data_IF_977554304334
#
_entry.id   IF_977554304334
#
_cell.length_a   1.000
_cell.length_b   1.000
_cell.length_c   1.000
_cell.angle_alpha   90.00
_cell.angle_beta   90.00
_cell.angle_gamma   90.00
#
_symmetry.space_group_name_H-M   'P 1'
#
loop_
_entity.id
_entity.type
_entity.pdbx_description
1 polymer ?
#
# COMPACT_ATOMS: atom_id res chain seq x y z
N UNK A 1 30.85 -45.30 13.50
CA UNK A 1 30.61 -44.79 14.71
C UNK A 1 29.46 -43.84 15.36
N UNK A 2 28.79 -44.51 16.04
CA UNK A 2 27.15 -44.25 17.00
C UNK A 2 27.70 -43.38 18.02
N UNK A 3 27.67 -42.48 18.08
CA UNK A 3 27.35 -41.46 19.18
C UNK A 3 26.37 -41.11 19.94
N UNK A 4 25.71 -41.97 20.87
CA UNK A 4 24.30 -42.00 21.60
C UNK A 4 25.09 -40.61 22.83
N UNK A 5 24.50 -39.67 23.01
CA UNK A 5 24.24 -38.99 24.96
C UNK A 5 23.08 -38.14 24.48
N UNK A 6 22.19 -38.22 25.24
CA UNK A 6 21.54 -38.17 26.66
C UNK A 6 20.90 -36.59 27.12
N UNK A 7 20.00 -36.70 27.33
CA UNK A 7 18.58 -35.67 27.92
C UNK A 7 19.16 -35.18 29.06
N UNK A 8 18.26 -33.70 29.14
CA UNK A 8 18.09 -33.41 30.75
C UNK A 8 17.04 -32.16 30.24
N UNK A 9 16.23 -32.36 31.09
CA UNK A 9 15.30 -31.44 30.80
C UNK A 9 15.41 -30.68 32.34
N UNK A 10 14.95 -29.51 32.35
CA UNK A 10 14.92 -28.81 33.34
C UNK A 10 13.88 -27.36 33.35
N UNK A 11 12.51 -27.98 34.08
CA UNK A 11 11.17 -26.91 34.32
C UNK A 11 11.57 -25.85 35.18
N UNK A 12 11.80 -24.61 34.86
CA UNK A 12 11.42 -23.39 35.78
C UNK A 12 9.71 -22.73 35.54
N UNK A 13 9.29 -23.35 36.65
CA UNK A 13 7.62 -22.29 37.14
C UNK A 13 7.23 -21.23 37.64
N UNK A 14 6.84 -20.26 37.03
CA UNK A 14 6.35 -19.20 38.02
C UNK A 14 6.62 -18.30 38.38
N UNK A 15 5.93 -16.78 38.84
CA UNK A 15 4.79 -16.43 39.13
C UNK A 15 3.89 -15.85 38.02
N UNK A 16 2.67 -16.02 38.43
CA UNK A 16 1.51 -15.38 37.62
C UNK A 16 1.44 -14.34 38.51
N UNK A 17 1.30 -12.83 38.05
CA UNK A 17 0.73 -11.49 38.52
C UNK A 17 -0.65 -11.29 38.27
N UNK A 18 -1.21 -11.70 38.90
CA UNK A 18 -2.93 -11.25 39.42
C UNK A 18 -2.94 -9.62 39.30
N UNK A 19 -3.72 -8.85 37.80
CA UNK A 19 -4.28 -7.68 38.05
C UNK A 19 -5.76 -7.76 37.34
N UNK A 20 -6.47 -7.33 37.64
CA UNK A 20 -8.12 -7.16 37.46
C UNK A 20 -8.58 -6.25 36.75
N UNK A 21 -10.01 -5.94 36.20
CA UNK A 21 -10.08 -5.16 35.22
C UNK A 21 -10.71 -4.19 35.98
N UNK A 22 -10.31 -2.74 35.44
CA UNK A 22 -11.27 -1.79 35.06
C UNK A 22 -12.53 -1.22 34.32
N UNK A 23 -13.17 -1.27 34.38
CA UNK A 23 -14.55 -1.05 33.25
C UNK A 23 -14.74 -0.14 32.56
N UNK A 24 -15.70 -0.11 31.40
CA UNK A 24 -15.86 0.86 30.29
C UNK A 24 -16.63 2.11 30.46
N UNK A 25 -15.91 2.69 29.74
CA UNK A 25 -16.80 4.20 29.39
C UNK A 25 -16.24 4.23 27.92
N UNK A 26 -17.40 3.89 26.82
CA UNK A 26 -17.33 5.14 25.67
C UNK A 26 -16.97 6.22 25.53
N UNK A 27 -15.95 6.93 24.95
CA UNK A 27 -15.36 8.18 24.42
C UNK A 27 -15.05 8.28 23.21
N UNK A 28 -16.29 8.72 22.36
CA UNK A 28 -16.04 9.54 21.10
C UNK A 28 -15.15 10.43 21.11
N UNK A 29 -14.67 10.62 19.75
CA UNK A 29 -13.65 11.61 19.28
C UNK A 29 -13.78 12.70 20.02
N UNK A 30 -12.14 12.88 20.27
CA UNK A 30 -12.33 14.88 20.71
C UNK A 30 -10.62 15.13 20.40
N UNK A 31 -10.74 16.00 19.76
CA UNK A 31 -9.71 17.12 18.92
C UNK A 31 -8.67 17.67 19.70
N UNK A 32 -7.82 16.85 20.42
CA UNK A 32 -6.77 17.44 21.44
C UNK A 32 -5.84 18.48 20.89
N UNK A 33 -6.45 19.78 21.02
CA UNK A 33 -5.10 20.57 20.68
C UNK A 33 -4.47 21.14 21.78
N UNK A 34 -3.25 21.27 22.04
CA UNK A 34 -2.62 21.88 22.37
C UNK A 34 -1.02 21.35 22.70
N UNK A 35 0.31 22.07 22.85
CA UNK A 35 0.47 23.59 23.07
C UNK A 35 1.76 24.01 22.17
N UNK A 36 1.52 25.10 21.86
CA UNK A 36 2.76 26.08 21.09
C UNK A 36 2.90 26.68 22.20
N UNK A 37 4.08 26.65 23.06
CA UNK A 37 4.66 27.27 23.70
C UNK A 37 5.76 28.78 22.89
N UNK A 38 5.56 29.87 23.12
CA UNK A 38 6.59 30.78 23.70
C UNK A 38 6.07 32.28 23.69
N UNK A 39 6.19 32.89 25.13
CA UNK A 39 6.64 33.91 25.63
C UNK A 39 6.03 35.52 25.19
N UNK A 40 4.97 36.48 25.76
CA UNK A 40 5.00 37.46 25.76
C UNK A 40 4.20 38.46 26.12
N UNK A 41 4.02 38.70 27.55
CA UNK A 41 3.53 40.25 28.11
C UNK A 41 2.03 40.99 27.77
N UNK A 42 1.19 40.78 28.37
CA UNK A 42 0.17 41.66 28.82
C UNK A 42 -0.42 42.69 27.66
N UNK A 43 -1.92 42.64 27.52
CA UNK A 43 -2.57 43.43 27.90
C UNK A 43 -4.40 43.00 27.95
N UNK A 44 -5.26 43.42 28.53
CA UNK A 44 -6.68 43.05 28.47
C UNK A 44 -7.14 44.07 27.48
N UNK A 45 -8.10 43.32 26.70
CA UNK A 45 -9.47 43.78 26.09
C UNK A 45 -10.23 43.27 25.29
N UNK A 46 -11.23 42.66 24.72
CA UNK A 46 -12.45 42.20 24.50
C UNK A 46 -12.70 40.64 24.29
N UNK A 47 -14.05 40.63 24.23
CA UNK A 47 -14.69 39.19 23.87
C UNK A 47 -14.37 37.95 24.04
N UNK A 48 -14.64 37.04 24.68
CA UNK A 48 -14.21 35.86 24.66
C UNK A 48 -14.81 35.40 23.21
N UNK A 49 -13.92 34.66 22.92
CA UNK A 49 -14.32 34.18 21.50
C UNK A 49 -15.39 33.22 21.39
N UNK A 50 -16.76 33.36 20.51
CA UNK A 50 -17.77 31.84 20.36
C UNK A 50 -17.17 30.89 19.96
N UNK A 51 -17.47 29.46 21.10
CA UNK A 51 -16.97 28.26 20.95
C UNK A 51 -17.24 28.27 19.15
N UNK A 52 -16.54 27.51 17.93
CA UNK A 52 -17.15 27.36 17.10
C UNK A 52 -17.90 26.51 16.92
N UNK A 53 -19.04 26.60 16.50
CA UNK A 53 -20.80 25.77 16.28
C UNK A 53 -20.06 24.90 15.55
N UNK A 54 -20.82 23.26 15.60
CA UNK A 54 -20.17 22.28 15.03
C UNK A 54 -20.72 21.86 13.81
N UNK A 55 -21.10 23.17 13.16
CA UNK A 55 -21.06 23.23 11.69
C UNK A 55 -19.76 23.16 10.59
N UNK A 56 -18.88 23.08 10.57
CA UNK A 56 -17.60 23.37 10.11
C UNK A 56 -16.94 21.99 10.71
N UNK A 57 -17.62 21.03 10.67
CA UNK A 57 -16.78 19.58 10.52
C UNK A 57 -17.32 19.69 8.53
N UNK A 58 -16.43 20.10 8.63
CA UNK A 58 -16.03 19.51 6.95
C UNK A 58 -15.49 18.62 6.86
N UNK A 59 -16.11 16.96 6.37
CA UNK A 59 -16.20 15.95 6.33
C UNK A 59 -14.54 15.55 5.40
N UNK A 60 -13.13 15.17 5.93
CA UNK A 60 -12.27 15.72 5.21
C UNK A 60 -12.80 15.02 3.62
N UNK A 61 -12.16 16.09 2.75
CA UNK A 61 -12.68 15.65 1.57
C UNK A 61 -11.74 14.48 1.20
N UNK A 62 -12.33 13.32 0.90
CA UNK A 62 -12.11 11.81 0.28
C UNK A 62 -11.02 12.52 -0.64
N UNK A 63 -9.80 12.32 -0.05
CA UNK A 63 -8.30 12.66 -0.90
C UNK A 63 -8.23 11.71 -1.92
N UNK A 64 -8.86 12.37 -3.48
CA UNK A 64 -8.23 12.08 -4.26
C UNK A 64 -6.52 11.06 -4.49
N UNK A 65 -6.01 11.26 -3.54
CA UNK A 65 -4.78 10.44 -3.82
C UNK A 65 -4.47 9.28 -3.37
N UNK A 66 -5.66 8.61 -2.64
CA UNK A 66 -6.25 6.89 -1.98
C UNK A 66 -6.72 6.03 -2.38
N UNK A 67 -6.71 4.71 -2.68
CA UNK A 67 -8.14 4.00 -3.00
C UNK A 67 -8.22 3.67 -1.44
N UNK A 68 -9.34 2.96 -1.44
CA UNK A 68 -9.94 2.13 -0.10
C UNK A 68 -9.05 0.93 -0.42
N UNK A 69 -8.92 0.68 0.88
CA UNK A 69 -7.23 -0.50 1.51
C UNK A 69 -5.85 -0.12 1.13
N UNK A 70 -5.94 0.77 0.38
CA UNK A 70 -4.48 1.28 -0.08
C UNK A 70 -3.22 0.60 0.81
N UNK A 71 -3.60 1.44 2.15
CA UNK A 71 -2.75 1.28 3.21
C UNK A 71 -1.95 0.19 3.83
N UNK A 72 -3.35 -1.24 3.56
CA UNK A 72 -2.64 -2.40 3.78
C UNK A 72 -2.28 -3.00 2.68
N UNK A 73 -2.54 -2.54 1.38
CA UNK A 73 -1.56 -2.70 0.05
C UNK A 73 -0.30 -2.31 0.25
N UNK A 74 -0.28 -0.88 0.76
CA UNK A 74 1.24 0.04 0.75
C UNK A 74 2.37 -0.80 1.33
N UNK A 75 1.54 -1.17 2.25
CA UNK A 75 2.56 -2.34 3.94
C UNK A 75 3.14 -3.77 2.94
N UNK A 76 1.63 -4.55 2.36
CA UNK A 76 2.32 -5.32 1.86
C UNK A 76 3.01 -5.53 0.77
N UNK A 77 3.32 -3.94 -0.14
CA UNK A 77 4.11 -4.22 -1.04
C UNK A 77 5.32 -3.97 -0.40
N UNK A 78 5.50 -3.03 0.55
CA UNK A 78 6.81 -2.80 0.90
C UNK A 78 7.98 -3.47 1.94
N UNK A 79 6.90 -4.78 2.28
CA UNK A 79 7.24 -5.78 3.21
C UNK A 79 7.71 -7.20 1.79
N UNK A 80 7.81 -6.96 0.74
CA UNK A 80 7.90 -7.79 -0.65
C UNK A 80 8.90 -7.25 -1.27
N UNK A 81 9.41 -6.21 -1.14
CA UNK A 81 10.57 -5.37 -1.44
C UNK A 81 12.19 -6.82 -1.16
N UNK A 82 12.77 -6.89 -1.92
CA UNK A 82 13.92 -7.40 -1.75
C UNK A 82 13.49 -8.96 -1.58
N UNK A 83 12.19 -9.62 -1.96
CA UNK A 83 11.84 -10.80 -2.44
C UNK A 83 11.81 -11.23 -3.80
N UNK A 84 12.15 -12.37 -4.34
CA UNK A 84 12.19 -13.40 -5.32
C UNK A 84 11.53 -13.74 -5.60
N UNK A 85 10.92 -14.73 -6.98
CA UNK A 85 10.02 -15.67 -7.56
C UNK A 85 8.66 -15.32 -8.20
N UNK A 86 9.06 -13.51 -8.18
CA UNK A 86 8.22 -13.29 -9.49
C UNK A 86 8.42 -13.15 -11.06
N UNK A 87 8.88 -13.94 -11.71
CA UNK A 87 9.68 -13.70 -12.86
C UNK A 87 8.65 -13.66 -14.03
N UNK A 88 8.49 -12.99 -14.37
CA UNK A 88 7.22 -12.75 -15.82
C UNK A 88 5.86 -12.92 -14.69
N UNK A 89 5.39 -12.66 -13.18
CA UNK A 89 4.32 -12.92 -12.92
C UNK A 89 3.96 -11.46 -11.77
N UNK A 90 3.82 -10.13 -12.51
CA UNK A 90 3.71 -9.30 -12.47
C UNK A 90 2.46 -9.11 -11.83
N UNK A 91 1.82 -9.54 -12.79
CA UNK A 91 -0.08 -9.76 -12.33
C UNK A 91 -0.06 -10.46 -11.12
N UNK A 92 0.37 -11.28 -10.51
CA UNK A 92 0.49 -12.07 -9.37
C UNK A 92 1.31 -10.91 -8.33
N UNK A 93 2.05 -10.48 -8.37
CA UNK A 93 2.66 -9.61 -7.53
C UNK A 93 1.51 -8.49 -7.28
N UNK A 94 1.35 -7.90 -8.36
CA UNK A 94 -0.08 -7.02 -7.95
C UNK A 94 -0.78 -7.70 -7.16
N UNK A 95 -1.45 -9.01 -7.23
CA UNK A 95 -2.79 -9.48 -6.66
C UNK A 95 -2.38 -10.13 -5.08
N UNK A 96 -0.88 -10.07 -5.23
CA UNK A 96 -0.47 -10.78 -4.21
C UNK A 96 -0.56 -9.35 -3.26
N UNK A 97 -0.02 -7.95 -3.42
CA UNK A 97 0.13 -6.98 -2.98
C UNK A 97 -1.44 -6.63 -2.03
N UNK A 98 -2.41 -6.91 -2.81
CA UNK A 98 -4.10 -6.48 -2.72
C UNK A 98 -4.38 -7.85 -1.65
N UNK A 99 -3.81 -8.52 -1.42
CA UNK A 99 -4.17 -9.68 -0.33
C UNK A 99 -4.69 -10.31 -1.09
N UNK A 100 -4.90 -11.05 -2.52
CA UNK A 100 -5.31 -12.22 -3.46
C UNK A 100 -3.97 -13.00 -4.15
N UNK A 101 -4.68 -14.14 -3.70
CA UNK A 101 -3.77 -15.59 -4.40
C UNK A 101 -3.59 -15.40 -5.96
N UNK A 102 -4.25 -14.61 -6.47
CA UNK A 102 -4.05 -14.42 -8.63
C UNK A 102 -4.75 -13.19 -8.74
N UNK A 103 -4.59 -12.76 -10.02
CA UNK A 103 -5.47 -11.69 -10.72
C UNK A 103 -6.28 -12.18 -11.32
N UNK A 104 -6.87 -13.15 -11.71
CA UNK A 104 -7.79 -13.93 -11.91
C UNK A 104 -7.43 -13.33 -13.90
N UNK A 105 -7.03 -12.92 -13.91
CA UNK A 105 -6.80 -12.34 -15.49
C UNK A 105 -5.36 -12.94 -16.09
N UNK A 106 -5.23 -13.62 -17.30
CA UNK A 106 -4.01 -14.24 -17.99
C UNK A 106 -2.86 -13.63 -18.68
N UNK A 107 -3.09 -11.91 -18.33
CA UNK A 107 -2.35 -11.13 -18.34
C UNK A 107 -2.76 -9.64 -18.29
N UNK A 108 -1.26 -8.71 -17.92
CA UNK A 108 -1.97 -7.42 -17.35
C UNK A 108 -2.48 -6.40 -18.61
N UNK A 109 -2.15 -7.49 -19.99
CA UNK A 109 -2.42 -6.35 -20.97
C UNK A 109 -4.11 -6.89 -21.51
N UNK A 110 -4.58 -7.99 -20.84
CA UNK A 110 -5.52 -8.46 -21.07
C UNK A 110 -6.59 -8.00 -19.45
N UNK A 111 -6.13 -7.54 -18.40
CA UNK A 111 -6.38 -7.01 -17.05
C UNK A 111 -6.95 -5.45 -17.66
N UNK A 112 -6.38 -4.80 -18.21
CA UNK A 112 -5.92 -3.75 -18.89
C UNK A 112 -6.84 -3.43 -19.99
N UNK A 113 -7.31 -4.40 -20.79
CA UNK A 113 -8.36 -4.52 -21.98
C UNK A 113 -9.98 -4.25 -21.28
N UNK A 114 -9.96 -4.99 -20.21
CA UNK A 114 -11.10 -5.47 -19.56
C UNK A 114 -11.67 -4.32 -18.59
N UNK A 115 -10.40 -3.32 -17.93
CA UNK A 115 -10.54 -1.98 -17.40
C UNK A 115 -10.89 -1.11 -18.28
N UNK A 116 -10.59 -1.05 -19.55
CA UNK A 116 -10.97 0.28 -20.68
C UNK A 116 -12.41 -0.42 -20.89
N UNK A 117 -13.34 -1.84 -21.17
CA UNK A 117 -14.24 -2.04 -21.78
C UNK A 117 -15.03 -1.86 -20.43
N UNK A 118 -15.14 -2.35 -19.10
CA UNK A 118 -15.84 -2.05 -18.24
C UNK A 118 -15.91 -0.27 -18.11
N UNK A 119 -15.26 0.75 -18.19
CA UNK A 119 -15.19 2.46 -18.29
C UNK A 119 -14.28 2.39 -16.61
N UNK A 120 -13.64 1.34 -16.37
CA UNK A 120 -12.59 1.61 -14.88
C UNK A 120 -11.37 1.73 -15.19
N UNK A 121 -10.95 1.96 -16.58
CA UNK A 121 -9.64 2.69 -16.85
C UNK A 121 -9.86 3.91 -17.37
N UNK A 122 -8.26 4.56 -16.40
CA UNK A 122 -8.02 6.08 -16.49
C UNK A 122 -6.86 5.77 -17.48
N UNK A 123 -7.36 6.30 -18.79
CA UNK A 123 -6.09 6.19 -20.00
C UNK A 123 -5.13 7.38 -19.85
N UNK A 124 -3.91 7.17 -19.91
CA UNK A 124 -2.85 8.22 -20.48
C UNK A 124 -3.21 8.93 -18.83
N UNK A 125 -3.60 8.69 -17.88
CA UNK A 125 -3.75 9.82 -16.54
C UNK A 125 -2.45 9.25 -15.79
N UNK A 126 -1.75 10.33 -15.73
CA UNK A 126 -0.11 10.31 -14.65
C UNK A 126 -0.51 10.54 -13.42
N UNK A 127 -1.50 10.72 -12.84
CA UNK A 127 -1.96 10.97 -11.20
C UNK A 127 -2.69 9.89 -10.93
N UNK A 128 -2.21 8.93 -10.82
CA UNK A 128 -2.71 7.61 -10.23
C UNK A 128 -3.10 7.78 -8.70
N UNK A 129 -4.27 7.49 -7.86
CA UNK A 129 -4.11 7.21 -6.56
C UNK A 129 -3.25 6.38 -6.09
N UNK A 130 -2.56 6.66 -4.60
CA UNK A 130 -2.09 5.66 -3.79
C UNK A 130 -2.71 4.40 -4.07
N UNK A 131 -2.19 3.19 -4.17
CA UNK A 131 -2.85 1.53 -4.48
C UNK A 131 -3.12 1.20 -5.87
N UNK A 132 -3.05 2.30 -6.79
CA UNK A 132 -3.78 1.97 -8.16
C UNK A 132 -2.77 0.95 -8.66
N UNK A 133 -3.44 0.25 -9.83
CA UNK A 133 -3.00 -0.46 -10.63
C UNK A 133 -2.53 -0.14 -11.93
N UNK A 134 -1.17 0.48 -12.38
CA UNK A 134 -0.73 0.71 -13.16
C UNK A 134 0.13 0.02 -14.10
N UNK A 135 -0.63 0.18 -15.76
CA UNK A 135 -0.27 -0.44 -16.84
C UNK A 135 0.57 -0.02 -17.54
N UNK A 136 1.42 -1.11 -18.61
CA UNK A 136 2.48 -1.03 -19.44
C UNK A 136 2.04 -1.23 -20.90
N UNK A 137 2.48 -0.86 -21.82
CA UNK A 137 2.58 -1.67 -23.29
C UNK A 137 4.13 -1.98 -23.48
N UNK A 138 4.57 -3.10 -23.22
CA UNK A 138 5.92 -3.76 -23.45
C UNK A 138 6.59 -4.29 -24.33
N UNK A 139 5.74 -4.40 -25.72
CA UNK A 139 6.14 -5.16 -27.01
C UNK A 139 5.39 -6.03 -27.23
N UNK A 140 5.97 -7.00 -25.87
CA UNK A 140 4.54 -8.19 -25.82
C UNK A 140 3.74 -8.10 -25.34
N UNK A 141 2.63 -9.39 -25.65
CA UNK A 141 1.50 -10.10 -25.80
C UNK A 141 0.76 -9.86 -24.06
N UNK A 142 1.90 -9.93 -23.36
CA UNK A 142 1.71 -9.80 -21.80
C UNK A 142 1.21 -8.74 -20.63
N UNK A 143 2.21 -7.57 -21.37
CA UNK A 143 2.27 -6.15 -20.58
C UNK A 143 2.59 -6.00 -19.81
N UNK A 144 2.45 -5.24 -19.04
CA UNK A 144 3.13 -4.57 -17.69
C UNK A 144 2.18 -4.11 -16.24
N UNK A 145 1.98 -4.88 -15.04
CA UNK A 145 1.49 -4.20 -14.23
C UNK A 145 2.15 -3.82 -12.79
N UNK A 146 2.19 -3.30 -12.21
CA UNK A 146 2.69 -2.79 -10.93
C UNK A 146 1.61 -1.42 -10.12
N UNK A 147 1.94 -1.78 -8.88
CA UNK A 147 1.00 -1.26 -7.53
C UNK A 147 2.00 0.36 -7.63
N UNK A 148 1.29 1.32 -7.47
CA UNK A 148 1.74 2.84 -7.19
C UNK A 148 1.64 2.82 -5.90
N UNK A 149 2.54 3.42 -5.02
CA UNK A 149 2.68 3.49 -3.57
C UNK A 149 2.59 4.72 -3.74
N UNK A 150 2.52 5.84 -4.01
CA UNK A 150 2.48 6.97 -3.54
C UNK A 150 3.80 7.30 -4.02
N UNK A 151 4.03 8.81 -4.19
CA UNK A 151 5.16 9.69 -4.32
C UNK A 151 6.02 9.83 -5.43
N UNK A 152 5.21 9.11 -6.67
CA UNK A 152 5.52 8.71 -7.89
C UNK A 152 6.46 7.48 -7.64
N UNK A 153 6.35 7.03 -6.79
CA UNK A 153 7.01 5.39 -6.54
C UNK A 153 6.26 4.12 -7.10
N UNK A 154 6.20 3.28 -7.08
CA UNK A 154 5.68 1.62 -7.74
C UNK A 154 6.48 1.02 -7.04
N UNK A 155 5.97 -0.51 -6.93
CA UNK A 155 6.58 -1.32 -6.35
C UNK A 155 6.28 -2.72 -7.50
N UNK A 156 7.43 -3.06 -8.40
CA UNK A 156 7.02 -3.62 -9.48
C UNK A 156 8.29 -5.18 -9.17
N UNK A 157 8.22 -6.30 -10.39
CA UNK A 157 9.09 -7.47 -10.70
C UNK A 157 10.18 -6.99 -11.40
N UNK A 158 11.09 -7.55 -11.80
CA UNK A 158 11.96 -8.03 -13.12
C UNK A 158 12.32 -6.39 -13.14
N UNK A 159 12.44 -5.14 -13.00
CA UNK A 159 13.01 -3.89 -13.26
C UNK A 159 14.38 -3.86 -12.55
N UNK A 160 15.03 -4.60 -11.69
CA UNK A 160 15.97 -4.41 -11.17
C UNK A 160 16.31 -5.78 -11.29
N UNK A 161 16.06 -6.72 -11.43
CA UNK A 161 17.04 -7.57 -11.77
C UNK A 161 18.59 -7.83 -12.54
N UNK A 162 19.33 -8.12 -11.75
CA UNK A 162 20.89 -8.24 -12.40
C UNK A 162 21.19 -9.64 -13.25
N UNK A 163 20.29 -10.92 -12.89
CA UNK A 163 19.94 -11.70 -14.19
C UNK A 163 19.01 -12.01 -14.48
N UNK A 164 18.36 -12.28 -15.86
CA UNK A 164 16.75 -12.60 -16.42
C UNK A 164 16.36 -14.00 -15.63
N UNK A 165 15.73 -13.95 -14.89
CA UNK A 165 14.64 -15.08 -14.66
C UNK A 165 14.86 -15.22 -12.47
N UNK A 166 15.31 -14.23 -12.55
CA UNK A 166 15.57 -13.83 -10.47
C UNK A 166 14.36 -13.12 -10.58
N UNK A 167 13.38 -12.80 -10.62
CA UNK A 167 11.80 -12.22 -10.66
C UNK A 167 11.89 -11.36 -9.14
N UNK A 168 12.81 -10.62 -9.21
CA UNK A 168 13.06 -9.79 -7.97
C UNK A 168 11.73 -8.76 -7.52
N UNK A 169 11.78 -8.33 -6.53
CA UNK A 169 10.45 -7.32 -6.07
C UNK A 169 11.25 -6.13 -5.81
N UNK A 170 11.19 -4.82 -6.51
CA UNK A 170 11.24 -3.42 -6.39
C UNK A 170 10.41 -2.53 -5.97
N UNK A 171 11.18 -1.35 -5.09
CA UNK A 171 10.62 -0.30 -4.82
C UNK A 171 11.06 0.68 -6.06
N UNK A 172 10.71 1.06 -6.95
CA UNK A 172 11.44 2.00 -7.89
C UNK A 172 10.20 3.61 -8.30
N UNK A 173 11.22 4.42 -8.78
CA UNK A 173 10.56 5.51 -9.29
C UNK A 173 9.61 4.99 -10.44
N UNK A 174 8.35 5.65 -10.90
CA UNK A 174 7.30 5.44 -11.51
C UNK A 174 7.52 4.94 -13.45
N UNK A 175 8.87 6.33 -13.47
CA UNK A 175 9.12 6.54 -14.58
C UNK A 175 9.94 5.66 -15.37
N UNK A 176 10.91 4.78 -14.30
CA UNK A 176 11.72 3.99 -14.52
C UNK A 176 11.09 2.17 -15.53
N UNK A 177 10.09 2.25 -15.49
CA UNK A 177 9.61 1.36 -16.62
C UNK A 177 10.17 1.54 -18.05
N UNK A 178 9.56 3.14 -18.39
CA UNK A 178 9.18 3.14 -19.85
C UNK A 178 10.76 3.75 -19.82
N UNK A 179 11.56 4.17 -19.38
CA UNK A 179 13.01 4.68 -19.81
C UNK A 179 13.61 3.44 -19.78
N UNK A 180 13.44 2.31 -18.88
CA UNK A 180 14.61 1.24 -18.89
C UNK A 180 14.44 0.26 -19.98
N UNK A 181 12.62 0.10 -19.77
CA UNK A 181 12.57 -0.85 -20.67
C UNK A 181 11.68 -0.26 -22.35
N UNK A 182 11.95 0.34 -22.52
CA UNK A 182 11.44 1.34 -23.50
C UNK A 182 9.64 1.22 -23.94
N UNK A 183 8.98 1.30 -22.42
CA UNK A 183 7.65 0.42 -22.49
C UNK A 183 6.60 1.86 -22.88
N UNK A 184 5.16 1.66 -22.66
CA UNK A 184 4.76 2.99 -23.38
C UNK A 184 3.86 3.12 -22.10
N UNK A 185 3.64 3.75 -21.46
CA UNK A 185 2.73 3.74 -20.37
C UNK A 185 1.10 3.80 -20.72
N UNK A 186 0.32 3.14 -20.06
CA UNK A 186 -1.24 2.77 -20.43
C UNK A 186 -2.42 4.05 -19.89
N UNK A 187 -1.84 4.02 -18.74
CA UNK A 187 -2.83 4.54 -17.64
C UNK A 187 -3.02 3.39 -16.48
N UNK A 188 -3.86 4.19 -15.79
CA UNK A 188 -3.80 3.32 -14.29
C UNK A 188 -5.77 2.75 -14.18
N UNK A 189 -5.81 1.86 -13.42
CA UNK A 189 -7.40 1.52 -12.97
C UNK A 189 -7.48 1.28 -11.59
N UNK A 190 -8.17 1.40 -10.72
CA UNK A 190 -8.52 0.65 -9.07
C UNK A 190 -8.22 -0.99 -9.58
N UNK A 191 -7.64 -1.35 -8.54
CA UNK A 191 -7.09 -3.21 -7.62
C UNK A 191 -8.50 -4.10 -8.11
N UNK A 192 -9.29 -3.87 -8.94
CA UNK A 192 -10.10 -5.21 -9.80
C UNK A 192 -9.46 -6.09 -10.21
N UNK A 193 -10.08 -7.10 -9.49
CA UNK A 193 -9.22 -8.92 -9.69
C UNK A 193 -10.50 -9.65 -10.51
N UNK A 194 -10.35 -10.05 -10.97
CA UNK A 194 -11.64 -11.66 -11.53
C UNK A 194 -11.70 -12.99 -10.74
N UNK A 195 -12.39 -13.07 -10.57
CA UNK A 195 -12.87 -14.26 -9.51
C UNK A 195 -12.62 -15.76 -10.31
N UNK A 196 -12.31 -15.65 -11.56
CA UNK A 196 -12.70 -16.54 -12.48
C UNK A 196 -11.31 -17.11 -12.56
#
# INVERSE_FOLDING_TARGET
MIVKAILASALLAAPVGLIAPIALAGGTATCGAAPTESSGAIDQTNAAPRPPSEADCKTPVETSERLPGAEQAVARALRLVGSHGYYQLCARLAANIWGRPRAGYFSAAEQWRQMVATNQAHPDDREPPTGALVFWETGGPYGHVAVYVGDGRIVSNDIGDAVSGEGGVYLVDFELIESQWGARYLGWAPPIYSTT
#
